data_IF_560858235973
#
_entry.id   IF_560858235973
#
_cell.length_a   1.000
_cell.length_b   1.000
_cell.length_c   1.000
_cell.angle_alpha   90.00
_cell.angle_beta   90.00
_cell.angle_gamma   90.00
#
_symmetry.space_group_name_H-M   'P 1'
#
loop_
_entity.id
_entity.type
_entity.pdbx_description
1 polymer ?
#
# COMPACT_ATOMS: atom_id res chain seq x y z
N UNK A 1 -25.83 6.45 -2.12
CA UNK A 1 -25.32 7.49 -1.95
C UNK A 1 -24.18 7.73 -2.93
N UNK A 2 -23.89 8.58 -3.70
CA UNK A 2 -22.74 8.66 -4.98
C UNK A 2 -21.61 9.07 -4.00
N UNK A 3 -20.75 8.95 -3.97
CA UNK A 3 -19.15 9.41 -3.26
C UNK A 3 -18.80 10.49 -4.33
N UNK A 4 -19.46 11.70 -4.21
CA UNK A 4 -18.59 12.66 -5.15
C UNK A 4 -16.92 12.71 -4.49
N UNK A 5 -16.37 11.83 -5.32
CA UNK A 5 -14.83 12.34 -4.94
C UNK A 5 -14.70 13.54 -5.58
N UNK A 6 -14.60 14.82 -4.30
CA UNK A 6 -13.94 15.58 -4.78
C UNK A 6 -12.49 15.97 -5.70
N UNK A 7 -12.91 16.32 -6.90
CA UNK A 7 -11.32 16.69 -7.64
C UNK A 7 -10.69 17.47 -6.93
N UNK A 8 -9.40 16.79 -6.73
CA UNK A 8 -8.37 17.61 -6.52
C UNK A 8 -7.63 18.68 -7.37
N UNK A 9 -7.23 19.73 -6.43
CA UNK A 9 -7.22 20.96 -7.41
C UNK A 9 -5.89 21.09 -7.68
N UNK A 10 -5.02 20.34 -7.31
CA UNK A 10 -3.48 19.93 -7.32
C UNK A 10 -3.03 18.88 -8.04
N UNK A 11 -2.11 19.32 -9.46
CA UNK A 11 -1.51 17.81 -9.80
C UNK A 11 -0.29 17.24 -8.73
N UNK A 12 -0.63 15.79 -8.77
CA UNK A 12 0.52 15.27 -8.30
C UNK A 12 1.55 15.08 -9.15
N UNK A 13 2.88 15.45 -9.14
CA UNK A 13 4.17 15.09 -9.95
C UNK A 13 5.21 13.44 -9.25
N UNK A 14 5.54 12.72 -10.43
CA UNK A 14 5.99 11.75 -9.78
C UNK A 14 7.26 12.54 -9.85
N UNK A 15 8.12 12.12 -8.83
CA UNK A 15 9.52 12.33 -8.68
C UNK A 15 10.45 11.80 -9.36
N UNK A 16 10.10 10.97 -10.17
CA UNK A 16 11.06 10.34 -11.19
C UNK A 16 11.06 10.37 -12.64
N UNK A 17 9.91 11.28 -12.99
CA UNK A 17 9.13 11.07 -14.48
C UNK A 17 8.34 12.00 -14.79
N UNK A 18 7.94 12.51 -15.82
CA UNK A 18 7.09 13.71 -15.71
C UNK A 18 5.55 12.96 -16.20
N UNK A 19 5.21 12.16 -15.43
CA UNK A 19 3.98 11.52 -15.25
C UNK A 19 3.27 12.52 -14.13
N UNK A 20 1.96 13.00 -14.12
CA UNK A 20 1.44 13.68 -13.52
C UNK A 20 -0.34 13.52 -13.61
N UNK A 21 -0.94 13.61 -11.81
CA UNK A 21 -2.13 12.66 -12.14
C UNK A 21 -2.83 13.77 -11.18
N UNK A 22 -4.22 13.88 -11.02
CA UNK A 22 -4.91 14.36 -10.23
C UNK A 22 -5.52 13.86 -9.35
N UNK A 23 -5.50 12.41 -9.33
CA UNK A 23 -6.13 11.45 -8.50
C UNK A 23 -4.96 10.54 -7.67
N UNK A 24 -4.78 10.82 -6.41
CA UNK A 24 -3.74 9.71 -6.10
C UNK A 24 -3.88 8.24 -5.59
N UNK A 25 -5.17 7.70 -6.17
CA UNK A 25 -5.03 6.39 -6.48
C UNK A 25 -4.07 6.30 -7.65
N UNK A 26 -4.43 6.68 -8.81
CA UNK A 26 -3.59 6.93 -9.90
C UNK A 26 -2.15 6.80 -9.56
N UNK A 27 -1.70 7.89 -9.06
CA UNK A 27 -0.18 8.42 -8.53
C UNK A 27 0.33 7.08 -7.96
N UNK A 28 -0.50 6.70 -6.85
CA UNK A 28 0.31 5.93 -5.89
C UNK A 28 0.57 4.88 -7.23
N UNK A 29 -0.69 3.84 -7.89
CA UNK A 29 -0.58 2.84 -8.96
C UNK A 29 0.54 3.09 -10.04
N UNK A 30 0.60 4.68 -10.55
CA UNK A 30 1.61 4.89 -11.09
C UNK A 30 3.39 4.49 -10.61
N UNK A 31 2.96 5.10 -9.65
CA UNK A 31 4.59 4.90 -8.31
C UNK A 31 5.19 3.17 -8.31
N UNK A 32 3.89 2.73 -7.88
CA UNK A 32 3.92 1.06 -7.99
C UNK A 32 4.32 0.39 -8.89
N UNK A 33 3.56 0.77 -10.20
CA UNK A 33 4.13 0.09 -11.73
C UNK A 33 4.90 0.46 -12.40
N UNK A 34 5.31 1.72 -12.41
CA UNK A 34 6.40 2.43 -13.30
C UNK A 34 7.61 1.93 -12.75
N UNK A 35 7.83 2.69 -11.13
CA UNK A 35 8.97 2.60 -10.39
C UNK A 35 9.10 1.87 -9.34
N UNK A 36 8.14 0.29 -9.29
CA UNK A 36 8.70 -0.47 -8.12
C UNK A 36 8.59 0.17 -6.88
N UNK A 37 8.21 1.83 -6.50
CA UNK A 37 7.84 2.22 -5.33
C UNK A 37 6.43 2.68 -4.68
N UNK A 38 6.82 2.74 -3.42
CA UNK A 38 5.27 3.28 -2.55
C UNK A 38 5.59 5.10 -1.85
N UNK A 39 4.92 5.32 -2.11
CA UNK A 39 4.98 6.66 -0.82
C UNK A 39 6.28 6.62 0.37
N UNK A 40 5.55 5.76 1.49
CA UNK A 40 6.81 5.62 2.39
C UNK A 40 8.23 5.14 1.69
N UNK A 41 8.07 4.44 0.90
CA UNK A 41 9.59 3.77 0.15
C UNK A 41 10.30 4.96 -0.26
N UNK A 42 9.64 5.89 -1.35
CA UNK A 42 9.94 6.69 -1.92
C UNK A 42 10.31 7.81 -1.02
N UNK A 43 10.29 7.44 0.48
CA UNK A 43 10.64 9.16 1.65
C UNK A 43 9.56 10.00 1.18
N UNK A 44 8.34 9.73 0.64
CA UNK A 44 7.30 10.97 0.42
C UNK A 44 5.63 10.31 1.42
N UNK A 45 5.65 11.81 1.67
CA UNK A 45 4.41 12.08 2.51
C UNK A 45 3.11 12.94 2.01
N UNK A 46 1.82 12.37 1.81
CA UNK A 46 0.59 13.02 0.81
C UNK A 46 0.34 14.52 2.19
N UNK A 47 0.28 15.43 1.76
CA UNK A 47 -0.16 16.16 2.67
C UNK A 47 -1.53 17.15 2.30
N UNK A 48 -2.50 16.63 3.13
CA UNK A 48 -3.66 17.34 2.83
C UNK A 48 -3.49 18.98 3.28
N UNK A 49 -4.39 20.22 2.14
CA UNK A 49 -4.49 21.68 2.90
C UNK A 49 -5.17 21.69 4.43
N UNK A 50 -6.21 20.75 4.59
CA UNK A 50 -7.05 20.84 5.75
C UNK A 50 -5.76 20.06 6.78
N UNK A 51 -4.07 19.80 6.83
CA UNK A 51 -3.26 20.03 7.54
C UNK A 51 -2.84 18.47 7.76
N UNK A 52 -3.31 17.57 7.47
CA UNK A 52 -3.72 15.96 7.28
C UNK A 52 -2.48 15.85 6.53
N UNK A 53 -1.62 14.87 7.36
CA UNK A 53 -0.35 13.53 6.57
C UNK A 53 -0.82 12.54 6.97
N UNK A 54 -0.45 11.60 5.55
CA UNK A 54 -0.78 10.38 5.26
C UNK A 54 0.33 9.64 4.33
N UNK A 55 0.43 8.56 4.55
CA UNK A 55 0.94 7.34 3.13
C UNK A 55 -0.55 7.54 2.39
N UNK A 56 -1.52 7.22 2.72
CA UNK A 56 -2.29 6.81 2.01
C UNK A 56 -3.46 7.45 1.27
N UNK A 57 -4.36 6.89 0.64
CA UNK A 57 -5.59 8.23 -0.11
C UNK A 57 -7.09 7.74 0.68
N UNK A 58 -6.79 6.85 1.70
CA UNK A 58 -7.87 6.70 2.65
C UNK A 58 -8.35 8.42 2.97
N UNK A 59 -7.40 9.16 3.19
CA UNK A 59 -7.78 10.94 3.60
C UNK A 59 -8.14 11.74 2.83
N UNK A 60 -8.11 11.51 1.29
CA UNK A 60 -8.80 12.06 0.54
C UNK A 60 -10.59 11.63 0.67
N UNK A 61 -11.12 10.21 0.79
CA UNK A 61 -12.60 10.15 0.56
C UNK A 61 -12.89 10.69 2.07
N UNK A 62 -12.71 10.77 2.61
CA UNK A 62 -13.17 11.88 3.92
C UNK A 62 -12.98 13.27 4.01
N UNK A 63 -12.53 13.87 3.62
CA UNK A 63 -12.16 15.23 3.42
C UNK A 63 -12.70 16.14 2.78
N UNK A 64 -14.02 17.19 3.32
CA UNK A 64 -14.63 18.19 2.17
C UNK A 64 -13.34 19.13 1.21
N UNK A 65 -12.44 19.59 2.17
CA UNK A 65 -11.63 19.95 1.57
C UNK A 65 -10.18 19.75 0.84
N UNK A 66 -10.51 18.08 0.38
CA UNK A 66 -9.07 17.36 0.03
C UNK A 66 -8.58 17.90 -1.22
N UNK A 67 -7.38 18.76 -1.06
CA UNK A 67 -6.40 18.92 -2.05
C UNK A 67 -5.41 18.56 -1.36
N UNK A 68 -4.23 17.60 -2.21
CA UNK A 68 -3.33 17.21 -1.29
C UNK A 68 -2.11 17.58 -2.57
N UNK A 69 -0.85 17.38 -1.51
CA UNK A 69 0.07 17.60 -2.18
C UNK A 69 1.37 16.60 -2.09
N UNK A 70 2.28 16.08 -2.63
CA UNK A 70 3.30 15.23 -2.26
C UNK A 70 4.34 15.91 -1.84
N UNK A 71 4.77 15.21 -0.74
CA UNK A 71 6.37 16.44 0.23
C UNK A 71 7.16 15.11 0.37
N UNK A 72 8.49 15.41 -0.22
CA UNK A 72 9.71 14.50 0.21
C UNK A 72 10.19 14.64 1.89
N UNK A 73 9.92 13.75 2.17
CA UNK A 73 10.51 13.69 4.10
C UNK A 73 12.26 13.35 4.38
N UNK A 74 13.08 13.12 2.69
CA UNK A 74 14.24 12.74 3.26
C UNK A 74 14.96 12.74 2.11
N UNK A 75 16.04 13.08 1.85
CA UNK A 75 17.27 13.81 0.61
C UNK A 75 17.75 12.18 0.08
N UNK A 76 17.35 11.17 1.16
CA UNK A 76 17.76 9.88 0.93
C UNK A 76 17.56 8.71 -0.80
N UNK A 77 18.38 8.09 -1.19
CA UNK A 77 18.16 7.60 -2.17
C UNK A 77 16.27 6.69 -2.14
N UNK A 78 15.44 7.09 -2.96
CA UNK A 78 14.25 6.30 -3.58
C UNK A 78 14.32 4.93 -2.94
N UNK A 79 14.23 3.76 -2.58
CA UNK A 79 13.82 2.76 -1.49
C UNK A 79 13.00 2.27 -3.31
N UNK A 80 12.97 0.59 -3.60
CA UNK A 80 12.17 0.40 -4.42
C UNK A 80 10.98 -0.97 -3.38
N UNK A 81 10.45 -1.18 -4.04
CA UNK A 81 9.41 -2.75 -3.68
C UNK A 81 11.17 -4.12 -3.98
N UNK A 82 11.40 -3.61 -4.95
CA UNK A 82 13.01 -4.73 -5.22
C UNK A 82 13.73 -4.94 -4.14
N UNK A 83 13.93 -3.67 -3.22
CA UNK A 83 15.03 -3.81 -2.42
C UNK A 83 14.51 -4.27 -0.94
N UNK A 84 13.75 -4.32 -0.51
CA UNK A 84 12.74 -4.94 0.11
C UNK A 84 13.21 -6.65 -0.39
N UNK A 85 14.40 -7.10 0.56
CA UNK A 85 14.40 -8.49 0.58
C UNK A 85 13.10 -9.56 1.43
N UNK A 86 12.33 -9.14 0.78
CA UNK A 86 10.89 -10.37 0.68
C UNK A 86 11.96 -11.70 1.02
N UNK A 87 11.67 -12.03 2.33
CA UNK A 87 12.39 -13.53 2.51
C UNK A 87 10.95 -14.40 1.52
N UNK A 88 11.93 -15.60 1.51
CA UNK A 88 11.36 -16.04 0.25
C UNK A 88 10.03 -16.47 1.39
N UNK A 89 8.77 -16.55 1.55
CA UNK A 89 8.37 -17.34 2.66
C UNK A 89 7.35 -18.34 1.88
N UNK A 90 8.12 -19.95 2.48
CA UNK A 90 6.99 -21.08 1.99
C UNK A 90 5.63 -20.90 2.16
N UNK A 91 5.04 -21.63 1.19
CA UNK A 91 3.15 -21.91 1.81
C UNK A 91 3.60 -22.84 3.11
N UNK A 92 2.76 -22.87 4.11
CA UNK A 92 2.50 -23.57 5.43
C UNK A 92 2.02 -24.87 4.94
N UNK A 93 1.77 -25.35 3.44
CA UNK A 93 1.48 -26.55 3.08
C UNK A 93 2.62 -27.53 2.64
N UNK A 94 3.15 -28.59 2.96
CA UNK A 94 4.32 -29.04 2.31
C UNK A 94 4.50 -29.58 1.25
N UNK A 95 3.44 -29.57 0.81
CA UNK A 95 3.33 -30.32 -0.37
C UNK A 95 3.13 -29.05 -1.99
N UNK A 96 3.22 -27.34 -1.06
CA UNK A 96 2.72 -26.65 -1.94
C UNK A 96 3.93 -25.87 -2.03
N UNK A 97 4.56 -26.07 -3.41
CA UNK A 97 5.84 -24.88 -3.83
C UNK A 97 5.80 -23.73 -4.08
N UNK A 98 4.62 -23.03 -4.04
CA UNK A 98 4.71 -21.39 -4.23
C UNK A 98 4.76 -20.80 -3.23
N UNK A 99 5.60 -20.25 -3.24
CA UNK A 99 6.67 -18.83 -2.44
C UNK A 99 5.94 -17.62 -2.78
N UNK A 100 5.02 -16.88 -2.46
CA UNK A 100 4.43 -15.48 -2.55
C UNK A 100 5.09 -14.69 -2.16
N UNK A 101 5.89 -13.54 -2.67
CA UNK A 101 6.43 -12.72 -2.67
C UNK A 101 5.75 -11.31 -2.23
N UNK A 102 4.95 -11.25 -1.74
CA UNK A 102 4.19 -10.36 -0.33
C UNK A 102 2.93 -10.90 0.68
N UNK A 103 2.97 -9.93 1.48
CA UNK A 103 1.80 -10.49 2.48
C UNK A 103 0.56 -10.68 2.12
N UNK A 104 -0.37 -9.72 1.23
CA UNK A 104 -1.23 -9.54 0.29
C UNK A 104 -1.08 -11.09 -0.56
N UNK A 105 -0.08 -11.35 -1.37
CA UNK A 105 0.06 -12.47 -2.36
C UNK A 105 0.21 -13.91 -1.32
N UNK A 106 0.44 -13.95 -0.26
CA UNK A 106 0.11 -15.05 0.96
C UNK A 106 -1.44 -15.74 0.70
N UNK A 107 -2.04 -14.33 1.93
CA UNK A 107 -2.91 -14.54 1.97
C UNK A 107 -4.16 -14.75 0.49
N UNK A 108 -3.80 -14.24 -0.43
CA UNK A 108 -4.65 -14.48 -1.46
C UNK A 108 -4.27 -15.87 -1.95
N UNK A 109 -3.06 -16.57 -1.89
CA UNK A 109 -2.77 -17.69 -2.34
C UNK A 109 -3.44 -18.68 -1.32
N UNK A 110 -3.18 -18.93 0.26
CA UNK A 110 -4.09 -19.60 0.54
C UNK A 110 -5.78 -19.64 0.29
N UNK A 111 -6.25 -18.37 0.58
CA UNK A 111 -7.54 -18.45 -0.14
C UNK A 111 -7.47 -19.30 -1.30
N UNK A 112 -7.11 -19.06 -2.23
CA UNK A 112 -7.65 -19.39 -3.76
C UNK A 112 -7.24 -20.98 -3.57
N UNK A 113 -5.93 -21.55 -3.57
CA UNK A 113 -5.72 -22.99 -3.16
C UNK A 113 -5.74 -23.89 -2.61
N UNK A 114 -5.66 -23.00 -0.86
CA UNK A 114 -6.29 -24.37 0.12
C UNK A 114 -7.29 -23.56 1.14
N UNK A 115 -8.27 -22.83 0.10
CA UNK A 115 -9.67 -22.68 0.86
C UNK A 115 -9.33 -22.44 2.63
N UNK A 116 -8.18 -21.86 2.92
CA UNK A 116 -8.43 -21.58 4.14
C UNK A 116 -6.89 -19.96 4.51
N UNK A 117 -7.19 -19.73 5.49
CA UNK A 117 -7.12 -18.45 5.98
C UNK A 117 -5.45 -18.70 6.83
N UNK A 118 -5.17 -17.38 7.52
CA UNK A 118 -3.62 -17.42 7.85
C UNK A 118 -4.20 -18.00 9.35
N UNK A 119 -5.40 -17.32 10.20
CA UNK A 119 -6.10 -18.14 11.00
C UNK A 119 -6.18 -19.47 11.05
N UNK A 120 -7.09 -20.08 10.19
CA UNK A 120 -7.32 -21.58 9.70
C UNK A 120 -6.21 -22.43 10.42
N UNK A 121 -4.93 -21.86 10.11
CA UNK A 121 -3.93 -22.10 10.22
C UNK A 121 -2.92 -22.19 11.07
N UNK A 122 -3.10 -20.91 12.49
CA UNK A 122 -2.67 -20.82 13.19
C UNK A 122 -1.40 -20.04 12.72
N UNK A 123 -1.33 -19.71 11.67
CA UNK A 123 0.06 -18.71 10.85
C UNK A 123 -0.12 -16.95 11.29
N UNK A 124 0.71 -16.18 11.47
CA UNK A 124 0.15 -14.76 11.32
C UNK A 124 1.14 -13.78 10.47
N UNK A 125 1.08 -13.22 9.91
CA UNK A 125 2.43 -12.32 9.20
C UNK A 125 3.09 -11.59 10.64
N UNK A 126 4.16 -10.85 10.16
CA UNK A 126 4.88 -10.31 11.29
C UNK A 126 5.62 -9.47 10.44
N UNK A 127 5.93 -8.38 11.03
CA UNK A 127 6.77 -7.09 10.29
C UNK A 127 7.76 -7.02 10.61
N UNK A 128 8.64 -6.64 10.28
CA UNK A 128 10.26 -6.78 10.47
C UNK A 128 10.39 -5.66 11.82
N UNK A 129 9.26 -4.67 12.35
CA UNK A 129 9.10 -3.97 13.62
C UNK A 129 8.61 -4.93 14.57
N UNK A 130 8.74 -6.13 14.67
CA UNK A 130 7.81 -6.83 15.86
C UNK A 130 6.55 -7.03 15.62
N UNK A 131 5.67 -5.93 15.13
CA UNK A 131 4.31 -6.11 14.70
C UNK A 131 3.38 -7.24 14.12
N UNK A 132 2.38 -7.64 14.62
CA UNK A 132 1.59 -8.69 14.43
C UNK A 132 0.91 -8.44 13.37
N UNK A 133 0.30 -8.59 11.82
CA UNK A 133 -0.86 -8.92 10.88
C UNK A 133 -1.75 -10.17 11.42
N UNK A 134 -3.00 -9.48 11.78
CA UNK A 134 -4.11 -10.62 11.69
C UNK A 134 -5.37 -9.49 11.24
N UNK A 135 -5.53 -10.37 10.23
CA UNK A 135 -6.27 -9.08 8.84
C UNK A 135 -7.77 -8.91 9.27
N UNK A 136 -8.49 -9.69 10.38
CA UNK A 136 -9.59 -9.64 10.47
C UNK A 136 -10.55 -9.00 10.97
N UNK A 137 -9.99 -7.67 11.65
CA UNK A 137 -10.54 -6.42 12.30
C UNK A 137 -11.17 -4.90 11.40
N UNK A 138 -10.75 -5.18 10.30
CA UNK A 138 -10.80 -4.07 9.29
C UNK A 138 -11.77 -4.00 8.29
N UNK A 139 -12.54 -5.42 7.95
CA UNK A 139 -12.92 -5.38 6.42
C UNK A 139 -14.21 -6.04 7.05
N UNK A 140 -14.88 -5.99 8.02
CA UNK A 140 -16.06 -6.88 8.32
C UNK A 140 -17.16 -5.31 8.82
N UNK A 141 -16.53 -4.16 9.48
CA UNK A 141 -17.52 -3.09 9.28
C UNK A 141 -17.72 -2.64 8.05
N UNK A 142 -18.66 -2.94 7.39
CA UNK A 142 -20.18 -2.51 6.27
C UNK A 142 -20.89 -3.64 6.09
#
# INVERSE_FOLDING_TARGET
>A
KKDHALKQKTDLECFECEYRSRSVAAWQAHLRLKHSTTPDLAGCILRCECGNETVSFNHSRKCEISNTTVIRTGDGPIRRLTDLAVADVPCVYPQCDIHPKTPGGYIMHLRRHHKTTLKGNGVYLKCSCGARYNHEKDYLKH
#
